data_IF_453880566781
#
_entry.id   IF_453880566781
#
_cell.length_a   1.000
_cell.length_b   1.000
_cell.length_c   1.000
_cell.angle_alpha   90.00
_cell.angle_beta   90.00
_cell.angle_gamma   90.00
#
_symmetry.space_group_name_H-M   'P 1'
#
loop_
_entity.id
_entity.type
_entity.pdbx_description
1 polymer ?
#
# COMPACT_ATOMS: atom_id res chain seq x y z
N UNK A 1 1.69 -6.09 -20.79
CA UNK A 1 0.47 -5.30 -19.86
C UNK A 1 -0.91 -5.05 -20.02
N UNK A 2 -1.80 -5.48 -21.22
CA UNK A 2 -3.30 -5.37 -21.51
C UNK A 2 -3.57 -6.91 -20.91
N UNK A 3 -2.81 -8.02 -21.29
CA UNK A 3 -3.55 -9.33 -20.22
C UNK A 3 -3.01 -9.31 -19.47
N UNK A 4 -2.03 -8.62 -18.82
CA UNK A 4 -1.85 -8.47 -17.07
C UNK A 4 -2.98 -7.32 -16.61
N UNK A 5 -3.26 -6.36 -17.30
CA UNK A 5 -4.29 -6.01 -16.82
C UNK A 5 -5.81 -6.58 -16.79
N UNK A 6 -6.29 -7.04 -17.44
CA UNK A 6 -7.38 -8.02 -17.84
C UNK A 6 -7.56 -9.45 -16.66
N UNK A 7 -6.09 -9.64 -16.35
CA UNK A 7 -6.04 -10.81 -15.16
C UNK A 7 -6.54 -10.27 -13.71
N UNK A 8 -5.39 -9.29 -13.57
CA UNK A 8 -5.82 -8.15 -12.27
C UNK A 8 -7.13 -7.37 -12.03
N UNK A 9 -8.13 -6.91 -13.15
CA UNK A 9 -9.16 -7.10 -13.37
C UNK A 9 -10.47 -8.02 -12.77
N UNK A 10 -9.91 -9.62 -13.19
CA UNK A 10 -11.14 -10.59 -12.70
C UNK A 10 -10.00 -11.19 -11.90
N UNK A 11 -9.31 -10.94 -10.92
CA UNK A 11 -8.80 -11.02 -10.19
C UNK A 11 -9.52 -10.20 -8.55
N UNK A 12 -9.56 -8.76 -9.61
CA UNK A 12 -10.25 -7.88 -8.17
C UNK A 12 -11.78 -8.19 -8.50
N UNK A 13 -12.58 -8.81 -9.20
CA UNK A 13 -13.86 -9.08 -8.89
C UNK A 13 -14.31 -10.13 -8.51
N UNK A 14 -13.06 -10.96 -8.50
CA UNK A 14 -13.09 -12.35 -7.71
C UNK A 14 -12.70 -12.37 -5.79
N UNK A 15 -12.37 -11.15 -5.99
CA UNK A 15 -11.88 -11.25 -4.52
C UNK A 15 -13.23 -10.09 -3.94
N UNK A 16 -14.00 -9.44 -4.88
CA UNK A 16 -15.10 -8.92 -4.45
C UNK A 16 -16.48 -10.02 -3.69
N UNK A 17 -16.22 -10.97 -4.93
CA UNK A 17 -17.38 -11.97 -4.83
C UNK A 17 -17.33 -13.15 -4.21
N UNK A 18 -16.01 -13.06 -3.71
CA UNK A 18 -15.57 -14.25 -2.92
C UNK A 18 -16.20 -13.25 -1.19
N UNK A 19 -15.87 -12.15 -1.02
CA UNK A 19 -16.47 -11.95 0.23
C UNK A 19 -14.78 -11.72 0.88
N UNK A 20 -13.75 -12.07 0.56
CA UNK A 20 -12.80 -12.12 0.77
C UNK A 20 -11.91 -10.78 0.93
N UNK A 21 -12.32 -9.75 -0.05
CA UNK A 21 -12.11 -8.49 0.41
C UNK A 21 -13.12 -7.50 1.73
N UNK A 22 -13.84 -7.78 1.90
CA UNK A 22 -14.66 -7.38 3.17
C UNK A 22 -14.35 -8.09 4.23
N UNK A 23 -13.77 -8.85 4.27
CA UNK A 23 -13.04 -10.06 5.59
C UNK A 23 -11.39 -9.05 6.12
N UNK A 24 -10.94 -8.56 4.71
CA UNK A 24 -9.24 -7.76 5.25
C UNK A 24 -10.10 -6.36 5.39
N UNK A 25 -11.10 -5.75 5.11
CA UNK A 25 -11.63 -4.39 5.28
C UNK A 25 -11.97 -4.80 6.40
N UNK A 26 -12.65 -5.71 7.18
CA UNK A 26 -13.26 -5.22 8.76
C UNK A 26 -11.91 -6.24 9.28
N UNK A 27 -11.10 -6.51 9.45
CA UNK A 27 -9.97 -6.50 10.13
C UNK A 27 -9.29 -5.46 10.32
N UNK A 28 -9.35 -4.55 8.87
CA UNK A 28 -8.23 -3.22 8.76
C UNK A 28 -9.14 -2.21 9.45
N UNK A 29 -10.64 -2.24 9.52
CA UNK A 29 -11.81 -1.17 10.10
C UNK A 29 -11.45 -1.56 11.71
N UNK A 30 -11.13 -2.81 12.20
CA UNK A 30 -10.86 -3.39 13.53
C UNK A 30 -9.40 -3.08 13.99
N UNK A 31 -8.32 -3.14 13.36
CA UNK A 31 -7.32 -1.85 13.86
C UNK A 31 -7.52 -0.56 13.77
N UNK A 32 -8.29 0.04 12.95
CA UNK A 32 -8.61 1.47 13.41
C UNK A 32 -9.72 1.53 14.67
N UNK A 33 -10.38 0.92 15.16
CA UNK A 33 -11.21 0.36 15.71
C UNK A 33 -12.03 1.79 16.07
N UNK A 34 -13.00 2.48 17.06
CA UNK A 34 -13.80 4.01 16.80
C UNK A 34 -13.38 4.97 16.64
N UNK A 35 -11.81 4.91 16.58
CA UNK A 35 -10.99 6.42 16.67
C UNK A 35 -11.25 7.25 15.13
N UNK A 36 -11.95 8.36 15.22
CA UNK A 36 -12.34 8.88 13.59
C UNK A 36 -10.79 9.97 13.42
N UNK A 37 -10.16 9.62 14.18
CA UNK A 37 -8.51 10.23 14.09
C UNK A 37 -8.03 9.90 12.35
N UNK A 38 -8.10 11.04 11.38
CA UNK A 38 -8.03 10.87 9.94
C UNK A 38 -6.14 10.42 9.67
N UNK A 39 -5.54 10.54 10.73
CA UNK A 39 -3.87 10.40 10.58
C UNK A 39 -3.67 8.82 11.43
N UNK A 40 -4.75 8.25 12.06
CA UNK A 40 -4.73 6.47 12.11
C UNK A 40 -5.24 6.29 10.98
N UNK A 41 -6.19 6.37 10.68
CA UNK A 41 -7.16 5.90 9.52
C UNK A 41 -5.98 6.08 8.49
N UNK A 42 -5.10 6.94 8.07
CA UNK A 42 -4.32 7.06 7.04
C UNK A 42 -3.37 6.11 7.39
N UNK A 43 -2.46 5.90 8.56
CA UNK A 43 -1.31 5.15 8.60
C UNK A 43 -1.63 3.70 8.81
N UNK A 44 -3.28 3.35 8.87
CA UNK A 44 -3.54 1.60 8.92
C UNK A 44 -3.42 1.19 7.29
N UNK A 45 -3.76 2.02 6.65
CA UNK A 45 -3.93 1.93 5.02
C UNK A 45 -2.41 2.12 4.24
N UNK A 46 -1.86 2.92 5.11
CA UNK A 46 -0.66 3.49 4.36
C UNK A 46 0.55 2.02 5.14
N UNK A 47 0.41 1.14 5.97
CA UNK A 47 1.50 0.63 6.47
C UNK A 47 1.15 -1.19 6.42
N UNK A 48 -0.05 -1.32 5.87
CA UNK A 48 -0.36 -2.61 5.65
C UNK A 48 -0.15 -3.19 3.85
N UNK A 49 -0.19 -2.29 2.72
CA UNK A 49 0.67 -2.36 1.70
C UNK A 49 2.11 -1.87 1.56
N UNK A 50 2.53 -0.83 2.53
CA UNK A 50 4.14 -0.96 2.72
C UNK A 50 4.55 -2.10 3.02
N UNK A 51 4.22 -2.53 4.15
CA UNK A 51 4.83 -3.82 4.49
C UNK A 51 4.84 -4.97 3.57
N UNK A 52 3.77 -5.47 2.98
CA UNK A 52 3.57 -6.27 1.90
C UNK A 52 3.95 -6.04 0.42
N UNK A 53 4.32 -4.71 0.15
CA UNK A 53 4.88 -3.97 -0.79
C UNK A 53 6.90 -4.73 -1.06
N UNK A 54 7.23 -5.03 0.41
CA UNK A 54 8.57 -5.20 0.28
C UNK A 54 8.82 -6.63 -0.01
N UNK A 55 7.69 -7.77 -0.23
CA UNK A 55 7.59 -8.76 -0.09
C UNK A 55 7.71 -9.00 -1.42
N UNK A 56 6.16 -8.34 -1.84
CA UNK A 56 5.21 -8.34 -3.11
C UNK A 56 5.55 -7.83 -3.97
N UNK A 57 5.26 -7.82 -5.27
CA UNK A 57 5.39 -6.67 -6.54
C UNK A 57 4.55 -5.72 -6.40
N UNK A 58 5.20 -4.01 -6.44
CA UNK A 58 3.94 -3.30 -6.58
C UNK A 58 3.16 -3.34 -7.03
N UNK A 59 2.89 -3.84 -8.46
CA UNK A 59 1.57 -3.73 -9.32
C UNK A 59 0.77 -4.91 -8.46
N UNK A 60 1.29 -6.14 -7.82
CA UNK A 60 0.17 -6.56 -7.06
C UNK A 60 -0.54 -6.47 -5.82
N UNK A 61 0.64 -5.28 -5.39
CA UNK A 61 -0.17 -4.78 -3.78
C UNK A 61 -1.15 -3.36 -4.49
N UNK A 62 -0.45 -3.13 -5.51
CA UNK A 62 -1.52 -1.78 -6.11
C UNK A 62 -3.41 -2.78 -6.24
N UNK A 63 -2.60 -3.75 -7.30
CA UNK A 63 -4.44 -4.78 -7.41
C UNK A 63 -5.25 -4.87 -6.41
N UNK A 64 -4.72 -5.81 -5.37
CA UNK A 64 -5.33 -5.97 -4.19
C UNK A 64 -5.78 -5.12 -3.25
N UNK A 65 -4.42 -3.74 -3.00
CA UNK A 65 -5.21 -2.81 -2.36
C UNK A 65 -5.93 -1.50 -2.43
N UNK A 66 -6.19 -1.33 -3.60
CA UNK A 66 -7.05 -0.26 -4.16
C UNK A 66 -8.05 -0.90 -3.69
N UNK A 67 -8.94 -1.92 -4.37
CA UNK A 67 -10.56 -2.31 -4.34
C UNK A 67 -10.75 -2.77 -2.73
N UNK A 68 -9.32 -2.76 -2.11
CA UNK A 68 -10.08 -3.46 -0.56
C UNK A 68 -10.47 -2.00 0.35
N UNK A 69 -9.16 -0.63 -0.01
CA UNK A 69 -9.06 0.48 0.80
C UNK A 69 -10.60 1.16 0.50
N UNK A 70 -10.80 1.00 -1.08
CA UNK A 70 -12.20 1.76 -1.35
C UNK A 70 -13.73 1.33 -0.69
N UNK A 71 -13.30 -0.35 -0.67
CA UNK A 71 -15.22 -0.39 0.03
C UNK A 71 -14.35 -0.82 1.50
N UNK A 72 -13.61 -0.48 2.03
CA UNK A 72 -13.45 0.06 3.81
C UNK A 72 -13.59 1.16 3.84
N UNK A 73 -13.29 2.44 3.26
CA UNK A 73 -13.94 3.63 3.51
C UNK A 73 -14.98 3.93 2.94
N UNK A 74 -15.62 3.23 1.74
CA UNK A 74 -17.31 2.97 1.99
C UNK A 74 -17.93 2.58 3.12
N UNK A 75 -17.46 1.64 3.62
CA UNK A 75 -17.97 1.39 4.99
C UNK A 75 -18.27 1.92 6.49
N UNK A 76 -17.31 3.04 6.45
CA UNK A 76 -17.19 4.11 7.21
C UNK A 76 -17.90 4.71 6.88
N UNK A 77 -17.92 5.18 5.71
CA UNK A 77 -18.48 6.39 5.08
C UNK A 77 -17.48 7.91 5.12
N UNK A 78 -16.29 7.52 5.02
CA UNK A 78 -15.47 8.44 4.45
C UNK A 78 -14.85 8.74 2.65
N UNK A 79 -14.29 9.51 2.68
CA UNK A 79 -14.08 9.63 1.29
C UNK A 79 -12.38 8.97 0.57
N UNK A 80 -12.69 7.47 -0.10
CA UNK A 80 -11.04 6.86 -0.48
C UNK A 80 -9.98 7.32 -0.90
N UNK A 81 -10.38 8.99 -1.60
CA UNK A 81 -9.33 9.14 -2.55
C UNK A 81 -8.15 9.82 -1.89
N UNK A 82 -7.83 9.89 -0.09
CA UNK A 82 -6.39 10.03 0.40
C UNK A 82 -5.73 8.75 0.81
N UNK A 83 -7.27 7.62 0.63
CA UNK A 83 -6.53 6.10 1.04
C UNK A 83 -5.84 5.60 0.19
N UNK A 84 -6.53 5.94 -1.32
CA UNK A 84 -6.30 5.25 -2.66
C UNK A 84 -4.59 5.75 -2.78
N UNK A 85 -4.26 7.40 -2.72
CA UNK A 85 -2.90 7.80 -3.01
C UNK A 85 -1.89 7.21 -2.53
N UNK A 86 -2.88 6.87 -0.59
CA UNK A 86 -1.79 6.42 0.03
C UNK A 86 -1.43 4.90 -0.51
N UNK A 87 -2.05 3.99 -0.59
CA UNK A 87 -2.07 3.04 -0.83
C UNK A 87 -0.93 2.98 -2.04
N UNK A 88 -0.94 4.05 -3.40
CA UNK A 88 -0.32 4.25 -4.51
C UNK A 88 1.24 4.60 -3.93
N UNK A 89 1.08 5.58 -2.87
CA UNK A 89 2.36 6.10 -2.34
C UNK A 89 3.02 4.62 -2.04
N UNK A 90 2.24 4.06 -0.71
CA UNK A 90 3.25 2.78 -0.07
C UNK A 90 3.18 1.75 -1.35
N UNK A 91 2.89 1.53 -1.98
CA UNK A 91 3.59 0.64 -2.83
C UNK A 91 4.58 0.79 -3.95
N UNK A 92 4.82 2.14 -3.89
CA UNK A 92 6.21 2.68 -4.92
C UNK A 92 7.37 3.00 -3.94
N UNK A 93 6.99 2.98 -2.37
CA UNK A 93 7.84 3.18 -1.66
C UNK A 93 8.26 1.63 -1.22
N UNK A 94 8.78 0.73 -2.19
CA UNK A 94 9.48 -0.32 -2.02
C UNK A 94 11.42 -0.26 -1.96
N UNK A 95 11.58 0.43 -0.79
CA UNK A 95 13.27 0.78 -1.09
C UNK A 95 13.66 0.02 -0.05
N UNK A 96 13.30 -0.83 0.91
CA UNK A 96 14.14 -2.26 1.44
C UNK A 96 14.67 -2.94 1.61
N UNK A 97 14.21 -3.42 0.39
CA UNK A 97 13.89 -4.81 -0.41
C UNK A 97 14.48 -4.76 -1.77
N UNK A 98 15.26 -5.49 -2.37
CA UNK A 98 15.38 -5.01 -4.21
C UNK A 98 14.37 -6.06 -4.49
N UNK A 99 13.89 -7.06 -4.43
CA UNK A 99 12.63 -8.07 -4.55
C UNK A 99 11.38 -7.11 -5.44
N UNK A 100 11.00 -6.35 -4.45
CA UNK A 100 9.51 -5.50 -5.01
C UNK A 100 9.85 -4.30 -6.54
N UNK A 101 10.66 -4.57 -6.85
CA UNK A 101 11.37 -3.54 -8.28
C UNK A 101 12.55 -4.05 -9.15
N UNK A 102 11.93 -4.85 -10.40
CA UNK A 102 13.14 -5.08 -11.31
C UNK A 102 14.05 -4.22 -11.55
N UNK A 103 14.38 -3.05 -11.59
CA UNK A 103 15.07 -2.39 -11.24
C UNK A 103 15.92 -2.19 -10.14
N UNK A 104 15.78 -2.71 -9.32
CA UNK A 104 16.57 -2.59 -8.22
C UNK A 104 17.51 -3.83 -8.37
N UNK A 105 16.41 -4.77 -8.76
CA UNK A 105 17.83 -6.52 -8.82
C UNK A 105 18.57 -6.32 -9.73
N UNK A 106 18.64 -5.37 -11.05
CA UNK A 106 19.24 -5.41 -11.65
C UNK A 106 21.20 -4.22 -11.25
N UNK A 107 20.60 -3.53 -10.22
CA UNK A 107 21.89 -2.94 -9.59
C UNK A 107 22.80 -3.58 -8.75
N UNK A 108 22.09 -4.37 -8.47
CA UNK A 108 22.91 -5.54 -7.23
C UNK A 108 24.60 -6.34 -7.49
N UNK A 109 24.15 -6.78 -8.70
CA UNK A 109 25.00 -7.38 -9.40
C UNK A 109 26.58 -6.72 -9.84
N UNK A 110 25.96 -5.46 -10.81
CA UNK A 110 26.67 -4.26 -10.94
C UNK A 110 27.56 -3.70 -9.94
N UNK A 111 26.68 -3.38 -8.86
CA UNK A 111 27.10 -2.73 -7.68
C UNK A 111 27.72 -3.12 -6.34
N UNK A 112 27.54 -4.58 -6.56
CA UNK A 112 27.98 -5.53 -5.48
C UNK A 112 27.37 -5.02 -4.18
N UNK A 113 25.95 -4.75 -4.38
CA UNK A 113 25.09 -4.64 -3.20
C UNK A 113 24.51 -5.74 -2.40
N UNK A 114 24.79 -5.32 -0.65
CA UNK A 114 24.36 -6.58 -0.05
C UNK A 114 22.36 -5.91 0.42
N UNK A 115 22.08 -7.21 0.49
CA UNK A 115 20.85 -7.17 1.41
C UNK A 115 20.43 -6.25 2.92
N UNK A 116 21.46 -6.39 3.20
CA UNK A 116 21.65 -5.10 4.28
C UNK A 116 21.96 -3.81 4.01
N UNK A 117 22.57 -3.64 2.70
CA UNK A 117 23.04 -2.18 2.69
C UNK A 117 21.07 -1.44 1.98
N UNK A 118 20.71 -2.32 1.39
CA UNK A 118 19.49 -1.65 0.88
C UNK A 118 18.35 -1.56 2.21
N UNK A 119 18.90 -2.43 3.36
CA UNK A 119 18.14 -1.94 4.41
C UNK A 119 18.47 -1.03 5.45
N UNK A 120 20.03 -1.16 5.89
CA UNK A 120 20.19 0.48 5.93
C UNK A 120 20.11 1.70 5.58
N UNK A 121 20.37 1.42 4.06
CA UNK A 121 19.93 2.96 3.44
C UNK A 121 18.10 3.37 3.10
N UNK A 122 17.81 2.35 2.73
CA UNK A 122 16.11 2.07 2.55
C UNK A 122 15.27 2.41 3.57
N UNK A 123 15.97 1.94 4.85
CA UNK A 123 15.19 1.84 5.68
C UNK A 123 14.84 3.46 6.27
N UNK A 124 16.01 4.31 6.63
CA UNK A 124 15.66 5.85 7.09
C UNK A 124 14.48 6.34 6.08
N UNK A 125 14.72 6.46 4.39
CA UNK A 125 14.22 7.01 3.71
C UNK A 125 12.88 6.53 3.59
N UNK A 126 12.65 5.24 3.80
CA UNK A 126 11.42 4.46 3.55
C UNK A 126 10.48 5.11 5.06
N UNK A 127 11.31 5.46 6.04
CA UNK A 127 10.56 6.03 7.00
C UNK A 127 10.15 7.48 6.86
N UNK A 128 11.25 8.40 6.46
CA UNK A 128 10.79 9.78 5.86
C UNK A 128 9.92 9.40 5.25
N UNK A 129 9.80 9.57 4.20
CA UNK A 129 8.64 9.18 2.99
C UNK A 129 7.47 8.60 3.47
N UNK A 130 7.15 7.65 4.82
CA UNK A 130 6.08 6.95 5.65
C UNK A 130 5.43 8.25 6.18
N UNK A 131 6.10 8.48 6.53
CA UNK A 131 5.65 10.27 7.74
C UNK A 131 5.43 11.38 6.72
N UNK A 132 6.09 11.35 6.12
CA UNK A 132 5.82 12.56 5.30
C UNK A 132 4.30 11.79 4.79
N UNK A 133 4.35 11.07 4.00
CA UNK A 133 2.60 10.88 3.47
C UNK A 133 1.60 10.49 4.34
N UNK A 134 1.49 9.89 5.44
CA UNK A 134 0.89 10.20 6.81
C UNK A 134 0.32 11.21 7.14
N UNK A 135 1.53 11.77 7.53
CA UNK A 135 1.19 14.07 7.81
C UNK A 135 0.15 14.45 6.32
N UNK A 136 0.97 14.93 5.25
CA UNK A 136 0.65 14.85 3.86
C UNK A 136 -0.68 14.72 3.37
N UNK A 137 -1.00 13.79 3.29
CA UNK A 137 -2.45 13.32 2.72
C UNK A 137 -3.22 13.90 3.14
N UNK A 138 -3.95 13.48 4.29
CA UNK A 138 -5.27 13.52 4.98
C UNK A 138 -5.37 15.27 4.89
N UNK A 139 -3.91 15.93 5.01
CA UNK A 139 -4.06 17.48 4.72
C UNK A 139 -4.88 18.09 3.51
N UNK A 140 -4.21 16.97 2.43
CA UNK A 140 -4.54 17.76 1.30
C UNK A 140 -5.50 16.86 0.70
N UNK A 141 -6.16 15.77 0.86
CA UNK A 141 -7.32 15.50 0.93
C UNK A 141 -8.25 15.19 1.90
N UNK A 142 -9.15 16.04 2.67
CA UNK A 142 -9.62 15.57 3.71
C UNK A 142 -10.62 14.18 3.48
N UNK A 143 -10.86 13.58 4.67
CA UNK A 143 -11.38 12.42 4.49
C UNK A 143 -13.35 12.57 5.04
N UNK A 144 -13.16 14.06 5.25
CA UNK A 144 -14.98 14.28 5.71
C UNK A 144 -14.83 16.11 4.72
#
# INVERSE_FOLDING_TARGET
>A
TIFLFAGVLTLSEAIKITGAGDVVADWMISLIGNTTNPYLIMAVFFLIPFLLTQIMSNLATLTIFIPLVVSACMKIGIDPRAAVVGVLTASRISIMTPMAAPCQIMIIEPGGYTLKDYLKCGTPLAVILAIMTIFLMPLMFPFY
#
